data_IF_497300153497
#
_entry.id   IF_497300153497
#
_cell.length_a   1.000
_cell.length_b   1.000
_cell.length_c   1.000
_cell.angle_alpha   90.00
_cell.angle_beta   90.00
_cell.angle_gamma   90.00
#
_symmetry.space_group_name_H-M   'P 1'
#
loop_
_entity.id
_entity.type
_entity.pdbx_description
1 polymer ?
#
# COMPACT_ATOMS: atom_id res chain seq x y z
N UNK A 1 8.73 22.45 0.21
CA UNK A 1 7.64 21.48 1.20
C UNK A 1 7.71 21.74 2.90
N UNK A 2 7.19 21.87 3.64
CA UNK A 2 7.51 21.74 5.25
C UNK A 2 5.87 21.06 5.68
N UNK A 3 6.56 19.62 6.35
CA UNK A 3 6.05 18.98 6.85
C UNK A 3 5.62 19.54 8.59
N UNK A 4 4.38 18.81 9.32
CA UNK A 4 4.48 18.86 10.39
C UNK A 4 5.15 18.05 11.23
N UNK A 5 5.97 17.11 10.74
CA UNK A 5 7.17 16.93 11.68
C UNK A 5 8.71 17.54 11.25
N UNK A 6 9.37 18.04 11.90
CA UNK A 6 10.56 18.30 11.91
C UNK A 6 11.54 17.27 11.26
N UNK A 7 11.58 15.83 11.78
CA UNK A 7 11.88 14.76 11.77
C UNK A 7 11.43 14.14 10.56
N UNK A 8 10.62 14.80 9.33
CA UNK A 8 10.04 14.17 8.18
C UNK A 8 11.28 14.32 7.36
N UNK A 9 10.88 13.25 5.94
CA UNK A 9 12.13 13.40 5.16
C UNK A 9 11.78 13.09 3.96
N UNK A 10 12.28 13.34 3.04
CA UNK A 10 12.51 13.40 1.35
C UNK A 10 13.32 12.36 0.85
N UNK A 11 13.70 10.95 0.87
CA UNK A 11 14.67 10.51 -0.48
C UNK A 11 14.70 10.12 -1.21
N UNK A 12 15.51 10.94 -2.14
CA UNK A 12 15.41 10.76 -3.83
C UNK A 12 16.87 9.79 -3.93
N UNK A 13 16.63 8.85 -4.72
CA UNK A 13 17.69 7.67 -4.99
C UNK A 13 18.67 8.23 -5.86
N UNK A 14 18.06 8.59 -6.84
CA UNK A 14 18.91 9.37 -8.49
C UNK A 14 19.24 11.14 -7.55
N UNK A 15 19.89 11.53 -6.67
CA UNK A 15 19.96 12.47 -6.11
C UNK A 15 19.29 14.03 -6.73
N UNK A 16 18.39 13.91 -7.59
CA UNK A 16 17.77 15.33 -7.67
C UNK A 16 16.47 15.88 -6.65
N UNK A 17 16.27 17.19 -7.01
CA UNK A 17 16.08 17.79 -5.74
C UNK A 17 14.18 17.05 -5.23
N UNK A 18 14.36 17.17 -4.16
CA UNK A 18 12.76 16.50 -3.62
C UNK A 18 11.50 17.20 -4.47
N UNK A 19 11.29 18.34 -4.78
CA UNK A 19 10.41 19.04 -5.42
C UNK A 19 10.34 18.46 -6.84
N UNK A 20 11.34 18.31 -7.95
CA UNK A 20 11.42 17.34 -9.06
C UNK A 20 11.13 16.15 -8.56
N UNK A 21 12.01 15.52 -7.75
CA UNK A 21 11.25 13.93 -7.67
C UNK A 21 10.08 13.63 -7.63
N UNK A 22 8.98 14.91 -6.23
CA UNK A 22 7.39 14.42 -6.31
C UNK A 22 6.68 15.30 -7.90
N UNK A 23 7.51 16.01 -8.58
CA UNK A 23 6.47 16.53 -9.62
C UNK A 23 6.84 15.76 -10.69
N UNK A 24 7.16 14.32 -11.02
CA UNK A 24 7.70 13.61 -12.16
C UNK A 24 6.91 12.35 -11.67
N UNK A 25 6.13 12.70 -10.50
CA UNK A 25 5.40 10.82 -9.70
C UNK A 25 4.18 10.63 -10.65
N UNK A 26 3.82 9.28 -11.36
CA UNK A 26 2.91 9.11 -11.98
C UNK A 26 2.10 8.27 -10.85
N UNK A 27 2.54 7.12 -9.95
CA UNK A 27 2.02 6.23 -9.07
C UNK A 27 2.77 7.04 -7.88
N UNK A 28 1.59 6.59 -7.05
CA UNK A 28 1.90 6.97 -5.16
C UNK A 28 1.36 6.06 -4.22
N UNK A 29 1.99 5.72 -3.43
CA UNK A 29 1.34 4.67 -2.28
C UNK A 29 1.94 5.18 -1.01
N UNK A 30 0.60 5.16 -0.13
CA UNK A 30 0.79 5.55 1.14
C UNK A 30 0.70 4.47 1.72
N UNK A 31 1.70 4.05 2.72
CA UNK A 31 2.14 2.71 3.51
C UNK A 31 2.03 3.28 4.82
N UNK A 32 1.40 2.48 5.86
CA UNK A 32 1.27 2.70 6.96
C UNK A 32 2.91 2.77 7.88
N UNK A 33 3.71 1.83 7.38
CA UNK A 33 5.16 1.02 7.55
C UNK A 33 5.63 1.11 6.78
N UNK A 34 6.94 0.73 7.28
CA UNK A 34 8.41 0.25 5.98
C UNK A 34 8.29 -1.24 5.82
N UNK A 35 7.86 -1.40 4.73
CA UNK A 35 7.76 -2.66 4.10
C UNK A 35 6.30 -2.87 3.32
N UNK A 36 5.17 -2.14 3.89
CA UNK A 36 4.11 -2.05 3.49
C UNK A 36 4.16 -1.57 2.05
N UNK A 37 4.52 -0.85 1.65
CA UNK A 37 4.85 -0.53 -0.11
C UNK A 37 4.97 -1.86 -0.73
N UNK A 38 5.91 -2.39 -0.52
CA UNK A 38 6.55 -3.25 -1.33
C UNK A 38 5.76 -4.91 -1.56
N UNK A 39 4.71 -4.76 -0.56
CA UNK A 39 3.64 -6.16 -0.20
C UNK A 39 2.91 -5.91 -1.20
N UNK A 40 2.27 -4.24 -0.88
CA UNK A 40 0.74 -3.81 -1.11
C UNK A 40 0.86 -3.33 -2.66
N UNK A 41 1.91 -2.41 -3.05
CA UNK A 41 1.64 -1.14 -4.37
C UNK A 41 2.94 -1.93 -5.23
N UNK A 42 3.37 -2.96 -5.79
CA UNK A 42 4.50 -3.67 -6.43
C UNK A 42 3.78 -4.05 -7.86
N UNK A 43 2.45 -3.33 -8.21
CA UNK A 43 1.84 -3.16 -9.39
C UNK A 43 2.23 -1.82 -10.05
N UNK A 44 2.45 -0.92 -8.62
CA UNK A 44 2.82 0.53 -9.36
C UNK A 44 3.82 0.75 -9.35
N UNK A 45 4.95 -0.04 -8.37
CA UNK A 45 6.51 -0.14 -8.48
C UNK A 45 6.86 -0.59 -10.20
N UNK A 46 6.10 -1.83 -10.10
CA UNK A 46 6.85 -2.13 -11.17
C UNK A 46 6.10 -1.77 -12.77
N UNK A 47 4.98 -0.76 -12.65
CA UNK A 47 4.86 0.07 -14.12
C UNK A 47 5.76 0.97 -13.93
N UNK A 48 6.43 1.21 -13.44
CA UNK A 48 7.51 2.53 -13.39
C UNK A 48 8.86 1.84 -13.52
N UNK A 49 9.47 0.49 -12.92
CA UNK A 49 10.43 0.12 -13.53
C UNK A 49 11.29 -0.06 -14.19
N UNK A 50 12.30 0.82 -14.55
CA UNK A 50 13.24 0.97 -15.83
C UNK A 50 12.63 1.72 -16.52
N UNK A 51 11.64 2.89 -16.04
CA UNK A 51 10.86 3.89 -16.99
C UNK A 51 11.63 5.15 -16.88
N UNK A 52 11.50 5.66 -18.10
CA UNK A 52 11.78 7.29 -18.15
C UNK A 52 10.83 8.46 -18.14
N UNK A 53 9.22 7.73 -18.47
CA UNK A 53 7.66 8.56 -18.54
C UNK A 53 7.32 8.39 -17.22
N UNK A 54 7.61 7.06 -16.52
CA UNK A 54 6.64 6.91 -15.33
C UNK A 54 7.47 6.57 -14.12
N UNK A 55 7.19 7.05 -12.62
CA UNK A 55 8.00 7.05 -11.52
C UNK A 55 6.89 6.80 -10.54
N UNK A 56 7.38 6.26 -9.68
CA UNK A 56 6.69 5.32 -8.49
C UNK A 56 7.23 5.91 -7.22
N UNK A 57 6.32 6.74 -6.59
CA UNK A 57 6.61 7.33 -5.30
C UNK A 57 6.24 6.98 -3.93
N UNK A 58 6.89 6.46 -2.96
CA UNK A 58 6.59 6.25 -1.55
C UNK A 58 6.28 6.70 -0.62
N UNK A 59 5.03 6.88 0.32
CA UNK A 59 4.77 7.64 1.30
C UNK A 59 4.56 6.49 2.83
N UNK A 60 5.94 6.79 3.58
CA UNK A 60 5.69 6.25 4.66
C UNK A 60 5.04 7.10 5.93
N UNK A 61 3.60 6.82 6.33
CA UNK A 61 3.20 7.54 7.62
C UNK A 61 4.28 7.47 8.76
N UNK A 62 4.31 6.12 9.21
CA UNK A 62 4.96 5.84 10.23
C UNK A 62 6.45 5.66 10.61
N UNK A 63 7.01 6.41 12.07
CA UNK A 63 8.30 6.08 12.22
C UNK A 63 8.88 4.36 12.57
N UNK A 64 8.28 3.95 12.62
CA UNK A 64 8.28 2.08 12.76
C UNK A 64 9.03 1.81 14.13
N UNK A 65 8.89 2.51 15.34
CA UNK A 65 9.27 2.58 16.19
C UNK A 65 9.40 0.77 16.90
N UNK A 66 7.61 0.58 16.85
CA UNK A 66 7.30 -0.63 17.69
C UNK A 66 7.21 -1.62 16.90
N UNK A 67 8.36 -1.66 15.97
CA UNK A 67 8.41 -3.18 15.03
C UNK A 67 8.76 -4.38 15.60
N UNK A 68 8.25 -5.61 15.75
CA UNK A 68 8.89 -7.01 16.24
C UNK A 68 10.47 -6.86 16.85
N UNK A 69 11.28 -7.60 16.97
CA UNK A 69 12.34 -7.77 17.45
C UNK A 69 12.45 -9.31 17.49
N UNK A 70 13.67 -9.46 16.86
CA UNK A 70 13.89 -10.76 17.52
C UNK A 70 15.68 -11.26 16.86
N UNK A 71 16.29 -12.24 17.07
CA UNK A 71 17.67 -12.28 16.60
C UNK A 71 18.67 -11.36 16.90
N UNK A 72 19.36 -10.82 16.10
CA UNK A 72 20.18 -9.33 15.68
C UNK A 72 19.79 -8.05 16.17
N UNK A 73 18.31 -8.14 15.89
CA UNK A 73 17.37 -6.67 16.34
C UNK A 73 16.83 -6.73 18.20
N UNK A 74 16.76 -8.04 18.27
CA UNK A 74 16.15 -8.04 19.88
C UNK A 74 16.52 -7.43 21.25
N UNK A 75 17.50 -6.91 21.13
CA UNK A 75 18.37 -5.61 21.97
C UNK A 75 18.05 -4.19 21.43
N UNK A 76 17.32 -3.67 20.04
CA UNK A 76 17.79 -2.51 19.76
C UNK A 76 16.52 -1.97 20.51
N UNK A 77 16.89 -0.97 20.84
CA UNK A 77 15.85 0.42 21.27
C UNK A 77 14.66 0.85 20.01
N UNK A 78 13.89 1.30 20.22
CA UNK A 78 13.09 2.36 19.46
C UNK A 78 13.56 3.31 18.31
N UNK A 79 14.62 3.96 18.82
CA UNK A 79 15.21 4.85 17.73
C UNK A 79 15.91 4.10 16.76
N UNK A 80 17.16 2.80 17.72
CA UNK A 80 17.57 2.01 16.41
C UNK A 80 16.80 1.40 15.55
N UNK A 81 15.50 1.27 16.11
CA UNK A 81 14.83 0.27 15.17
C UNK A 81 14.42 1.24 14.20
N UNK A 82 14.00 2.44 14.38
CA UNK A 82 13.54 3.52 13.45
C UNK A 82 14.24 3.65 12.05
N UNK A 83 15.95 4.04 12.49
CA UNK A 83 17.09 4.01 11.92
C UNK A 83 17.43 3.05 10.81
N UNK A 84 16.99 1.68 11.20
CA UNK A 84 17.28 0.40 10.44
C UNK A 84 16.19 0.58 9.58
N UNK A 85 15.18 0.62 10.12
CA UNK A 85 13.95 0.39 8.93
C UNK A 85 13.75 1.37 7.82
N UNK A 86 13.92 2.68 8.48
CA UNK A 86 14.34 4.20 7.34
C UNK A 86 16.20 3.65 6.35
N UNK A 87 16.55 2.98 7.03
CA UNK A 87 18.18 2.39 6.19
C UNK A 87 17.21 0.88 5.13
N UNK A 88 16.82 0.30 5.39
CA UNK A 88 16.08 -0.80 4.71
C UNK A 88 14.93 -0.16 3.81
N UNK A 89 14.39 0.66 4.09
CA UNK A 89 13.05 1.46 2.82
C UNK A 89 13.88 2.41 1.98
N UNK A 90 14.88 2.88 1.95
CA UNK A 90 15.78 3.82 1.82
C UNK A 90 16.71 2.68 0.27
N UNK A 91 16.77 1.85 1.15
CA UNK A 91 17.51 0.52 -0.29
C UNK A 91 16.22 0.03 -1.41
N UNK A 92 15.18 -0.30 -0.66
CA UNK A 92 13.78 -0.66 -1.74
C UNK A 92 13.70 0.15 -2.36
N UNK A 93 13.46 1.80 -2.18
CA UNK A 93 13.65 2.83 -3.22
C UNK A 93 14.54 3.00 -3.89
N UNK A 94 15.76 2.40 -3.74
CA UNK A 94 16.86 2.10 -5.09
C UNK A 94 16.54 0.75 -5.90
N UNK A 95 16.28 -0.32 -5.25
CA UNK A 95 16.25 -1.06 -5.74
C UNK A 95 15.19 -1.25 -6.76
N UNK A 96 13.74 -0.64 -6.63
CA UNK A 96 12.83 -0.53 -7.06
C UNK A 96 12.50 0.81 -8.20
N UNK A 97 14.01 1.74 -8.02
CA UNK A 97 13.99 3.07 -9.27
C UNK A 97 12.79 3.90 -8.39
N UNK A 98 12.47 3.96 -7.55
CA UNK A 98 11.61 4.90 -6.71
C UNK A 98 12.21 6.39 -7.53
N UNK A 99 11.35 7.24 -7.70
CA UNK A 99 10.95 8.84 -7.50
C UNK A 99 11.82 9.32 -6.39
N UNK A 100 11.00 8.96 -5.32
CA UNK A 100 11.07 9.21 -4.23
C UNK A 100 10.34 8.09 -2.95
N UNK A 101 11.05 9.01 -1.92
CA UNK A 101 10.42 7.92 -0.55
C UNK A 101 10.21 9.53 0.36
N UNK A 102 9.23 9.41 0.50
CA UNK A 102 8.66 10.36 1.90
C UNK A 102 8.54 10.04 2.84
N UNK A 103 9.43 9.98 4.27
CA UNK A 103 8.71 9.99 5.72
C UNK A 103 8.38 10.82 6.47
N UNK A 104 6.82 10.75 6.81
CA UNK A 104 6.46 11.49 7.53
C UNK A 104 6.67 11.16 8.95
N UNK A 105 6.69 10.44 9.50
CA UNK A 105 7.85 10.28 11.07
C UNK A 105 6.47 10.30 12.10
N UNK A 106 5.57 10.29 12.17
CA UNK A 106 4.66 10.15 12.83
C UNK A 106 4.77 8.66 13.52
N UNK A 107 4.44 8.72 15.50
CA UNK A 107 4.21 7.46 15.57
C UNK A 107 2.83 6.87 15.38
N UNK A 108 2.36 4.98 15.28
CA UNK A 108 1.46 4.73 15.18
C UNK A 108 0.00 5.14 15.48
N UNK A 109 0.04 5.89 17.00
CA UNK A 109 -0.67 6.23 17.84
C UNK A 109 -1.22 7.87 17.00
N UNK A 110 -0.38 8.40 16.82
CA UNK A 110 -0.81 10.04 16.10
C UNK A 110 -1.32 9.72 14.53
N UNK A 111 -1.05 8.23 13.88
CA UNK A 111 -1.57 8.34 12.82
C UNK A 111 -2.72 7.64 13.27
N UNK A 112 -3.25 6.94 14.24
CA UNK A 112 -4.44 6.28 14.42
C UNK A 112 -5.53 7.34 14.53
N UNK A 113 -4.85 8.34 15.15
CA UNK A 113 -6.17 9.51 15.97
C UNK A 113 -6.48 10.18 14.93
N UNK A 114 -7.92 10.65 15.32
CA UNK A 114 -9.17 10.52 14.34
C UNK A 114 -8.92 12.40 14.35
N UNK A 115 -8.27 12.73 15.31
CA UNK A 115 -8.45 14.71 15.35
C UNK A 115 -6.94 15.27 15.19
N UNK A 116 -5.82 14.29 14.85
CA UNK A 116 -4.33 14.60 13.89
C UNK A 116 -4.75 14.74 12.81
N UNK A 117 -4.93 15.99 12.31
CA UNK A 117 -5.47 16.43 11.21
C UNK A 117 -4.01 16.65 10.23
N UNK A 118 -2.49 16.97 10.98
CA UNK A 118 -1.67 16.61 10.63
C UNK A 118 -1.09 15.98 9.14
N UNK A 119 -1.21 14.62 9.81
CA UNK A 119 -1.15 13.62 8.96
C UNK A 119 -2.00 13.35 7.55
N UNK A 120 -3.43 13.61 7.66
CA UNK A 120 -4.08 14.39 6.47
C UNK A 120 -3.04 15.25 5.49
N UNK A 121 -2.75 16.44 5.99
CA UNK A 121 -2.29 18.07 5.40
C UNK A 121 -1.03 17.69 5.30
N UNK A 122 -0.24 16.56 5.55
CA UNK A 122 0.75 16.35 5.09
C UNK A 122 1.01 15.16 3.77
N UNK A 123 -0.25 14.38 3.68
CA UNK A 123 -0.23 13.26 3.04
C UNK A 123 -1.22 14.25 1.27
N UNK A 124 -1.52 15.64 2.11
CA UNK A 124 -2.26 16.35 0.73
C UNK A 124 -1.35 16.96 0.33
N UNK A 125 -0.35 17.33 1.05
CA UNK A 125 0.60 18.60 0.69
C UNK A 125 1.53 18.10 -0.52
N UNK A 126 1.50 16.33 -0.05
CA UNK A 126 2.53 15.35 -1.31
C UNK A 126 1.71 15.24 -2.69
N UNK A 127 0.64 14.56 -1.94
CA UNK A 127 -0.53 14.72 -3.46
C UNK A 127 -0.27 15.79 -4.20
N UNK A 128 -0.69 17.19 -3.51
CA UNK A 128 -0.64 18.38 -4.33
C UNK A 128 0.77 18.60 -5.66
N UNK A 129 1.66 18.40 -4.70
CA UNK A 129 3.48 18.47 -5.24
C UNK A 129 3.10 17.49 -6.39
N UNK A 130 2.78 16.18 -6.06
CA UNK A 130 3.05 14.75 -7.22
C UNK A 130 1.79 14.74 -8.00
N UNK A 131 0.79 15.39 -7.67
CA UNK A 131 -0.56 15.71 -8.72
C UNK A 131 -0.42 13.63 -9.43
N UNK A 132 -0.39 12.25 -8.61
CA UNK A 132 -0.17 11.33 -9.50
C UNK A 132 -1.71 11.32 -10.13
N UNK A 133 -1.42 10.03 -11.01
CA UNK A 133 -2.65 9.24 -12.10
C UNK A 133 -2.88 8.49 -10.80
N UNK A 134 -2.30 7.46 -10.14
CA UNK A 134 -2.57 6.77 -9.16
C UNK A 134 -1.93 6.66 -8.10
N UNK A 135 -3.08 5.95 -7.07
CA UNK A 135 -2.55 5.89 -5.70
C UNK A 135 -3.34 4.86 -5.41
N UNK A 136 -1.94 4.28 -4.31
CA UNK A 136 -1.80 2.73 -3.65
C UNK A 136 -2.26 3.02 -2.08
N UNK A 137 -2.71 2.25 -1.37
CA UNK A 137 -3.27 2.32 0.01
C UNK A 137 -3.56 1.36 0.73
N UNK A 138 -3.49 0.62 1.86
CA UNK A 138 -4.31 -0.17 2.25
C UNK A 138 -5.57 -0.53 2.07
N UNK A 139 -6.18 -1.75 2.08
CA UNK A 139 -7.62 -1.99 2.19
C UNK A 139 -8.59 -1.16 3.13
N UNK A 140 -9.89 -1.40 3.25
CA UNK A 140 -10.34 -0.47 4.63
C UNK A 140 -10.55 -1.96 5.47
N UNK A 141 -10.64 -3.03 5.07
CA UNK A 141 -10.76 -4.17 5.70
C UNK A 141 -9.59 -5.00 6.31
N UNK A 142 -8.21 -4.07 6.19
CA UNK A 142 -7.18 -5.16 6.57
C UNK A 142 -7.31 -5.18 8.04
N UNK A 143 -6.45 -6.46 8.74
CA UNK A 143 -6.57 -6.89 10.13
C UNK A 143 -5.57 -5.82 11.18
N UNK A 144 -4.98 -4.96 10.00
CA UNK A 144 -3.83 -4.08 11.28
C UNK A 144 -4.52 -2.78 11.27
N UNK A 145 -5.08 -2.08 12.34
CA UNK A 145 -5.48 -0.62 12.81
C UNK A 145 -4.95 0.38 11.67
N UNK A 146 -3.83 0.65 12.42
CA UNK A 146 -2.88 1.63 11.46
C UNK A 146 -3.00 1.30 9.99
N UNK A 147 -3.24 0.71 9.37
CA UNK A 147 -3.25 0.40 7.77
C UNK A 147 -4.61 0.76 7.74
N UNK A 148 -5.33 0.53 8.29
CA UNK A 148 -6.79 1.03 7.97
C UNK A 148 -6.61 2.24 8.23
N UNK A 149 -6.16 3.19 9.13
CA UNK A 149 -6.39 4.25 9.89
C UNK A 149 -5.36 5.25 8.51
N UNK A 150 -4.35 4.41 8.33
CA UNK A 150 -3.47 5.03 6.87
C UNK A 150 -4.32 5.13 5.75
N UNK A 151 -5.25 4.34 5.01
CA UNK A 151 -6.06 4.29 4.02
C UNK A 151 -7.47 5.39 4.23
N UNK A 152 -8.08 5.39 5.41
CA UNK A 152 -8.57 6.83 5.54
C UNK A 152 -7.96 8.03 5.66
N UNK A 153 -7.00 8.14 6.09
CA UNK A 153 -6.18 9.66 6.26
C UNK A 153 -5.85 9.57 4.78
N UNK A 154 -5.59 8.81 4.15
CA UNK A 154 -5.33 9.00 2.42
C UNK A 154 -6.60 9.20 1.48
N UNK A 155 -7.26 8.66 1.73
CA UNK A 155 -8.86 8.84 1.37
C UNK A 155 -9.17 10.40 1.93
N UNK A 156 -9.14 10.98 3.42
CA UNK A 156 -9.30 12.59 3.49
C UNK A 156 -8.40 13.21 3.16
N UNK A 157 -7.16 12.61 2.65
CA UNK A 157 -6.13 14.15 1.44
C UNK A 157 -6.95 14.28 0.47
N UNK A 158 -7.01 13.07 -0.01
CA UNK A 158 -7.61 13.02 -1.83
C UNK A 158 -8.86 14.17 -1.73
N UNK A 159 -10.02 13.59 -0.77
CA UNK A 159 -10.89 14.22 -0.48
C UNK A 159 -10.83 16.27 -0.28
N UNK A 160 -9.58 16.44 0.52
CA UNK A 160 -9.24 17.57 0.23
C UNK A 160 -8.97 18.55 -1.19
N UNK A 161 -8.64 17.82 -1.87
CA UNK A 161 -8.00 18.86 -3.45
C UNK A 161 -8.80 18.68 -4.14
N UNK A 162 -8.72 19.86 -5.22
CA UNK A 162 -9.80 19.85 -6.05
C UNK A 162 -10.81 18.73 -6.82
N UNK A 163 -11.63 18.63 -7.32
CA UNK A 163 -12.35 17.46 -8.23
C UNK A 163 -11.10 17.01 -8.89
N UNK A 164 -10.88 17.64 -10.02
CA UNK A 164 -9.95 18.27 -11.21
C UNK A 164 -8.59 17.58 -11.03
N UNK A 165 -8.11 17.51 -9.57
CA UNK A 165 -6.80 17.20 -9.01
C UNK A 165 -6.94 15.95 -8.65
N UNK A 166 -7.66 15.02 -8.05
CA UNK A 166 -7.68 13.52 -7.91
C UNK A 166 -7.10 13.01 -8.74
N UNK A 167 -6.57 11.75 -8.33
CA UNK A 167 -6.00 10.91 -8.75
C UNK A 167 -7.14 9.94 -9.53
N UNK A 168 -6.66 9.82 -11.05
CA UNK A 168 -7.61 8.85 -12.02
C UNK A 168 -8.11 7.11 -11.07
N UNK A 169 -7.26 6.85 -10.48
CA UNK A 169 -7.45 5.71 -9.71
C UNK A 169 -6.55 5.56 -8.85
N UNK A 170 -7.64 4.87 -7.26
CA UNK A 170 -7.13 4.82 -6.16
C UNK A 170 -7.31 3.21 -5.30
N UNK A 171 -6.48 2.32 -5.32
CA UNK A 171 -6.73 1.43 -4.84
C UNK A 171 -6.37 1.02 -3.41
N UNK A 172 -7.05 0.10 -2.90
CA UNK A 172 -6.84 -0.51 -1.82
C UNK A 172 -6.47 -1.82 -1.35
N UNK A 173 -5.27 -1.96 -1.47
CA UNK A 173 -4.48 -2.80 -1.70
C UNK A 173 -4.33 -3.88 -0.47
N UNK A 174 -3.60 -5.40 -0.96
CA UNK A 174 -3.97 -6.66 0.30
C UNK A 174 -2.51 -6.60 1.25
N UNK A 175 -2.56 -6.34 2.55
CA UNK A 175 -1.39 -6.91 3.35
C UNK A 175 -1.88 -7.69 4.56
N UNK A 176 -2.59 -7.55 5.75
CA UNK A 176 -2.79 -8.49 6.30
C UNK A 176 -4.09 -8.94 6.41
N UNK A 177 -5.32 -8.79 5.60
CA UNK A 177 -6.23 -9.13 5.03
C UNK A 177 -5.71 -9.08 3.78
N UNK A 178 -5.99 -10.79 2.89
CA UNK A 178 -6.61 -11.15 1.74
C UNK A 178 -7.93 -10.36 1.34
N UNK A 179 -8.26 -9.86 -0.21
CA UNK A 179 -9.57 -9.56 -0.92
C UNK A 179 -9.99 -11.12 -0.91
N UNK A 180 -9.58 -12.22 -1.18
CA UNK A 180 -10.15 -13.36 -1.72
C UNK A 180 -11.74 -13.73 -1.20
N UNK A 181 -12.26 -12.91 -0.19
CA UNK A 181 -13.77 -12.96 0.17
C UNK A 181 -14.73 -12.01 -0.55
N UNK A 182 -13.75 -11.01 -1.28
CA UNK A 182 -14.77 -10.10 -2.59
C UNK A 182 -15.33 -11.16 -3.49
N UNK A 183 -16.22 -10.91 -3.97
CA UNK A 183 -16.89 -11.13 -5.29
C UNK A 183 -16.00 -10.92 -6.60
N UNK A 184 -15.19 -12.14 -7.08
CA UNK A 184 -14.71 -11.60 -8.39
C UNK A 184 -14.77 -10.37 -9.32
N UNK A 185 -15.82 -10.38 -9.52
CA UNK A 185 -16.09 -9.03 -10.45
C UNK A 185 -15.98 -7.98 -9.86
N UNK A 186 -15.53 -8.11 -8.53
CA UNK A 186 -15.31 -6.75 -8.00
C UNK A 186 -13.58 -6.36 -7.58
N UNK A 187 -13.15 -7.59 -7.43
CA UNK A 187 -11.50 -7.71 -7.51
C UNK A 187 -11.02 -6.48 -8.77
N UNK A 188 -10.11 -5.69 -8.18
CA UNK A 188 -9.50 -5.32 -9.23
C UNK A 188 -7.86 -6.51 -9.42
N UNK A 189 -7.50 -7.32 -10.47
CA UNK A 189 -6.18 -8.06 -10.32
C UNK A 189 -5.03 -7.35 -11.07
N UNK A 190 -3.88 -7.42 -10.09
CA UNK A 190 -2.89 -6.92 -10.56
C UNK A 190 -2.28 -8.11 -10.86
N UNK A 191 -1.51 -8.29 -12.14
CA UNK A 191 -0.20 -9.41 -12.68
C UNK A 191 1.17 -9.20 -12.55
N UNK A 192 1.90 -9.69 -11.60
CA UNK A 192 2.99 -9.42 -11.12
C UNK A 192 4.34 -9.90 -11.95
N UNK A 193 4.27 -10.59 -12.93
CA UNK A 193 5.14 -11.65 -13.53
C UNK A 193 6.41 -11.26 -13.70
N UNK A 194 6.17 -10.25 -14.48
CA UNK A 194 7.46 -9.92 -15.39
C UNK A 194 8.43 -9.43 -14.59
N UNK A 195 8.85 -9.37 -13.67
CA UNK A 195 10.00 -8.58 -12.79
C UNK A 195 10.06 -9.96 -11.19
N UNK A 196 9.70 -11.41 -11.49
CA UNK A 196 9.76 -11.92 -10.36
C UNK A 196 11.32 -11.31 -9.41
N UNK A 197 12.50 -11.17 -9.91
CA UNK A 197 13.53 -11.08 -9.38
C UNK A 197 13.25 -9.67 -8.32
N UNK A 198 12.77 -8.44 -8.95
CA UNK A 198 12.65 -7.59 -7.97
C UNK A 198 11.74 -7.33 -7.12
N UNK A 199 10.66 -8.19 -7.62
CA UNK A 199 9.55 -8.65 -5.96
C UNK A 199 9.89 -9.18 -5.32
N UNK A 200 10.85 -10.02 -5.34
CA UNK A 200 11.40 -11.24 -4.16
C UNK A 200 12.36 -10.31 -3.88
N UNK A 201 13.31 -9.02 -3.95
CA UNK A 201 14.52 -8.11 -4.00
C UNK A 201 13.83 -7.59 -2.78
N UNK A 202 12.78 -6.89 -3.51
CA UNK A 202 11.99 -5.56 -2.68
C UNK A 202 11.41 -6.13 -0.99
N UNK A 203 10.90 -7.02 -0.88
CA UNK A 203 10.21 -7.62 -0.02
C UNK A 203 11.47 -8.62 1.47
N UNK A 204 12.97 -8.92 0.25
CA UNK A 204 13.33 -9.16 1.48
C UNK A 204 14.76 -8.20 1.59
N UNK A 205 14.60 -7.06 1.13
CA UNK A 205 15.73 -6.04 1.78
C UNK A 205 14.94 -5.83 3.49
N UNK A 206 14.19 -6.47 3.96
CA UNK A 206 13.44 -5.68 5.40
C UNK A 206 13.79 -6.62 6.56
N UNK A 207 15.25 -7.09 6.65
CA UNK A 207 15.77 -8.37 7.20
C UNK A 207 14.97 -8.17 8.70
N UNK A 208 15.01 -6.71 9.27
CA UNK A 208 14.72 -6.77 10.11
C UNK A 208 13.72 -6.96 10.05
N UNK A 209 12.42 -7.06 9.48
CA UNK A 209 10.86 -7.48 9.40
C UNK A 209 11.46 -9.20 9.30
N UNK A 210 11.62 -9.54 8.21
CA UNK A 210 12.31 -11.26 7.75
C UNK A 210 12.53 -11.95 8.66
N UNK A 211 13.82 -11.64 9.23
CA UNK A 211 14.59 -12.71 10.57
C UNK A 211 14.23 -12.07 11.57
N UNK A 212 13.68 -10.72 12.03
CA UNK A 212 13.54 -10.04 13.16
C UNK A 212 11.73 -10.86 13.44
N UNK A 213 10.94 -11.65 12.84
CA UNK A 213 10.34 -12.52 13.50
C UNK A 213 9.31 -12.76 12.47
N UNK A 214 8.87 -12.64 11.10
CA UNK A 214 8.17 -12.90 10.29
C UNK A 214 8.19 -12.76 9.09
N UNK A 215 8.27 -14.63 8.30
CA UNK A 215 8.80 -14.37 7.18
C UNK A 215 7.77 -14.01 6.05
N UNK A 216 7.69 -12.52 6.01
CA UNK A 216 6.72 -12.11 5.01
C UNK A 216 7.24 -12.07 3.43
N UNK A 217 8.85 -12.26 3.14
CA UNK A 217 9.14 -12.34 2.11
C UNK A 217 8.87 -13.73 1.31
N UNK A 218 8.52 -14.66 2.26
CA UNK A 218 7.81 -16.40 1.99
C UNK A 218 6.36 -15.98 1.88
N UNK A 219 5.80 -15.39 2.62
CA UNK A 219 4.18 -15.49 2.76
C UNK A 219 3.94 -14.67 1.81
N UNK A 220 4.00 -12.98 1.35
CA UNK A 220 3.90 -12.46 0.47
C UNK A 220 3.77 -13.10 -0.79
N UNK A 221 4.93 -13.98 -0.96
CA UNK A 221 4.90 -14.48 -2.62
C UNK A 221 4.36 -15.90 -2.61
N UNK A 222 4.36 -16.83 -1.89
CA UNK A 222 3.36 -17.54 -1.34
C UNK A 222 1.79 -16.73 -1.69
N UNK A 223 1.71 -16.13 -1.18
CA UNK A 223 -0.32 -15.43 -1.09
C UNK A 223 -0.01 -15.12 -3.11
N UNK A 224 1.15 -14.55 -3.48
CA UNK A 224 0.39 -14.08 -4.84
C UNK A 224 0.72 -15.37 -5.89
N UNK A 225 1.68 -16.35 -5.56
CA UNK A 225 1.01 -17.84 -6.48
C UNK A 225 0.00 -18.63 -6.30
N UNK A 226 -0.71 -18.38 -4.54
CA UNK A 226 -1.83 -18.96 -4.74
C UNK A 226 -2.78 -17.99 -5.42
N UNK A 227 -2.72 -16.83 -5.15
CA UNK A 227 -3.99 -15.72 -6.30
C UNK A 227 -3.81 -16.57 -7.41
N UNK A 228 -3.06 -16.65 -7.89
CA UNK A 228 -2.20 -16.56 -9.51
C UNK A 228 -3.17 -18.06 -10.21
N UNK A 229 -2.89 -19.62 -8.89
CA UNK A 229 -3.39 -20.52 -9.51
C UNK A 229 -4.93 -20.50 -8.91
N UNK A 230 -5.25 -20.10 -8.10
CA UNK A 230 -7.19 -19.99 -7.97
C UNK A 230 -7.76 -18.72 -8.38
N UNK A 231 -7.24 -17.99 -9.24
CA UNK A 231 -8.12 -16.75 -9.74
C UNK A 231 -8.94 -17.77 -10.48
N UNK A 232 -8.76 -18.47 -11.34
CA UNK A 232 -9.71 -18.91 -12.33
C UNK A 232 -9.88 -20.74 -12.52
N UNK A 233 -11.19 -21.32 -11.78
CA UNK A 233 -10.78 -22.51 -11.31
C UNK A 233 -11.37 -23.54 -13.09
N UNK A 234 -11.47 -22.96 -14.15
CA UNK A 234 -11.55 -23.81 -15.36
C UNK A 234 -10.61 -23.48 -16.58
N UNK A 235 -10.39 -22.11 -16.17
CA UNK A 235 -8.80 -21.79 -17.28
C UNK A 235 -7.25 -22.20 -16.55
N UNK A 236 -6.50 -22.43 -17.82
CA UNK A 236 -4.88 -22.54 -17.61
C UNK A 236 -4.80 -20.74 -17.30
N UNK A 237 -3.85 -20.80 -16.19
CA UNK A 237 -3.26 -19.72 -15.41
C UNK A 237 -2.50 -18.72 -16.23
N UNK A 238 -2.99 -17.29 -16.80
CA UNK A 238 -2.18 -16.47 -17.39
C UNK A 238 -1.44 -15.64 -16.70
N UNK A 239 -1.36 -16.02 -15.57
CA UNK A 239 -0.27 -15.25 -14.47
C UNK A 239 0.13 -16.18 -13.53
N UNK A 240 1.71 -15.99 -13.22
CA UNK A 240 1.97 -16.38 -12.11
C UNK A 240 2.76 -16.38 -10.55
N UNK A 241 1.95 -14.63 -10.61
CA UNK A 241 1.75 -13.93 -9.59
C UNK A 241 0.97 -12.99 -9.27
N UNK A 242 0.01 -13.19 -8.85
CA UNK A 242 -1.34 -12.43 -8.11
C UNK A 242 -1.29 -11.71 -7.48
N UNK A 243 -1.56 -10.06 -7.05
CA UNK A 243 -2.26 -9.29 -5.92
C UNK A 243 -3.57 -8.93 -6.32
N UNK A 244 -4.78 -8.55 -5.27
CA UNK A 244 -5.70 -8.17 -5.53
C UNK A 244 -5.89 -6.92 -4.64
N UNK A 245 -6.57 -6.08 -5.08
CA UNK A 245 -7.03 -4.64 -4.35
C UNK A 245 -8.82 -4.72 -5.12
N UNK A 246 -9.03 -3.63 -3.55
CA UNK A 246 -10.78 -3.25 -3.74
C UNK A 246 -10.42 -1.61 -4.63
N UNK A 247 -11.32 -1.30 -5.94
CA UNK A 247 -11.84 -0.31 -6.18
C UNK A 247 -12.05 0.62 -5.34
N UNK A 248 -11.09 1.67 -4.86
CA UNK A 248 -11.19 2.96 -3.94
C UNK A 248 -12.14 4.02 -4.87
N UNK A 249 -11.58 4.43 -5.86
CA UNK A 249 -12.26 5.33 -6.83
C UNK A 249 -13.33 5.99 -6.55
N UNK A 250 -14.17 5.08 -6.38
CA UNK A 250 -15.88 5.38 -6.28
C UNK A 250 -15.61 6.53 -4.53
N UNK A 251 -15.15 6.00 -3.93
CA UNK A 251 -15.28 7.14 -2.59
C UNK A 251 -13.91 8.31 -2.60
N UNK A 252 -13.54 9.03 -3.78
CA UNK A 252 -12.93 9.78 -4.11
C UNK A 252 -13.62 10.96 -5.68
N UNK A 253 -14.60 9.78 -6.03
CA UNK A 253 -15.64 10.54 -7.29
C UNK A 253 -16.98 10.98 -6.20
N UNK A 254 -17.46 10.51 -5.25
CA UNK A 254 -18.14 10.76 -4.36
C UNK A 254 -17.76 10.67 -3.10
N UNK A 255 -17.66 12.03 -2.66
CA UNK A 255 -17.70 12.38 -1.05
C UNK A 255 -18.54 11.91 0.02
N UNK A 256 -19.84 12.14 -0.50
CA UNK A 256 -21.22 11.29 0.14
C UNK A 256 -21.26 9.89 0.32
N UNK A 257 -20.09 8.83 -0.19
CA UNK A 257 -19.87 7.91 0.16
C UNK A 257 -19.23 8.05 1.87
N UNK A 258 -19.54 7.12 2.62
CA UNK A 258 -19.34 6.23 3.48
C UNK A 258 -18.32 5.23 3.58
N UNK A 259 -16.93 5.30 3.88
CA UNK A 259 -16.09 4.14 3.82
C UNK A 259 -16.05 2.81 4.50
N UNK A 260 -17.44 3.00 5.77
CA UNK A 260 -17.90 1.56 6.18
C UNK A 260 -18.77 1.14 5.36
N UNK A 261 -19.91 2.07 4.87
CA UNK A 261 -21.07 1.31 4.27
C UNK A 261 -20.53 0.74 2.99
N UNK A 262 -19.35 1.13 2.32
CA UNK A 262 -18.59 0.84 0.98
C UNK A 262 -18.35 -0.52 1.21
N UNK A 263 -17.38 -0.55 2.57
CA UNK A 263 -17.18 -2.18 2.52
C UNK A 263 -17.98 -3.21 2.89
N UNK A 264 -19.11 -2.45 3.65
CA UNK A 264 -20.39 -3.28 3.82
C UNK A 264 -20.82 -3.93 2.91
N UNK A 265 -20.98 -2.92 2.03
CA UNK A 265 -21.54 -3.41 0.74
C UNK A 265 -20.82 -4.56 -0.53
N UNK A 266 -19.60 -5.05 0.16
CA UNK A 266 -18.70 -5.92 -0.77
C UNK A 266 -19.17 -7.59 0.52
N UNK A 267 -18.72 -7.10 1.62
CA UNK A 267 -19.48 -8.28 2.49
C UNK A 267 -20.77 -8.67 2.24
N UNK A 268 -21.82 -8.21 2.02
CA UNK A 268 -23.02 -8.37 1.99
C UNK A 268 -23.03 -9.12 0.27
N UNK A 269 -23.16 -8.83 -0.70
CA UNK A 269 -22.55 -9.01 -2.02
C UNK A 269 -21.87 -10.44 -1.55
N UNK A 270 -20.81 -10.93 -1.14
CA UNK A 270 -19.96 -12.33 -0.68
C UNK A 270 -21.04 -13.01 -0.02
N UNK A 271 -22.03 -12.46 0.66
CA UNK A 271 -22.81 -13.31 1.75
C UNK A 271 -23.55 -13.91 1.06
N UNK A 272 -24.51 -12.97 -0.52
CA UNK A 272 -25.24 -12.78 -1.08
C UNK A 272 -25.09 -14.32 -2.46
N UNK A 273 -23.59 -14.06 -2.59
CA UNK A 273 -22.99 -14.85 -3.50
C UNK A 273 -23.01 -16.46 -3.16
N UNK A 274 -22.35 -16.54 -2.11
CA UNK A 274 -21.99 -17.55 -1.37
C UNK A 274 -23.64 -18.59 -0.99
N UNK A 275 -24.46 -17.88 -0.33
CA UNK A 275 -26.18 -18.44 -0.02
C UNK A 275 -26.68 -18.81 -1.50
N UNK A 276 -26.80 -17.75 -2.31
CA UNK A 276 -27.09 -18.11 -3.32
C UNK A 276 -26.48 -19.12 -4.22
N UNK A 277 -25.40 -19.44 -4.43
CA UNK A 277 -24.83 -20.76 -5.14
C UNK A 277 -25.09 -22.08 -4.27
N UNK A 278 -24.89 -22.02 -3.13
CA UNK A 278 -25.33 -23.17 -2.34
C UNK A 278 -26.97 -23.23 -2.27
N UNK A 279 -28.02 -22.50 -2.38
CA UNK A 279 -29.16 -22.92 -2.45
C UNK A 279 -29.35 -23.28 -4.11
N UNK A 280 -28.99 -22.87 -4.75
CA UNK A 280 -28.80 -23.43 -6.19
C UNK A 280 -28.58 -24.72 -6.34
N UNK A 281 -27.47 -25.54 -5.84
CA UNK A 281 -26.97 -26.80 -5.87
C UNK A 281 -27.40 -27.32 -4.92
N UNK A 282 -28.57 -27.25 -3.91
CA UNK A 282 -29.28 -27.63 -2.43
C UNK A 282 -30.71 -28.07 -3.20
N UNK A 283 -30.81 -27.55 -4.26
CA UNK A 283 -32.26 -27.90 -4.97
C UNK A 283 -33.68 -27.17 -4.01
N UNK A 284 -32.75 -25.62 -2.90
CA UNK A 284 -34.15 -25.44 -2.59
C UNK A 284 -34.16 -24.19 -3.15
#
# INVERSE_FOLDING_TARGET
MRFGKITSEVFVPDGISPQEALRRTTHLAVGAHQDDLEIMALDGILACFGRDDRWFTGVIVTNGAGSPRAGLYASYTDAQMQAVRRKEQRKAAVVGEYSAVVFLDYSSAEAKDPQNKEVVQDIQTILEAASPEVVYTHNLADKHPTHVSAALRTLSAIRRLPEDRRPSRFYGCEVWRDLDWMADADKVVFRLDEHENIAMSLVGIFDSQVIGGKRYDLATMGRRRAHATYLESHEVDVSQMVNFAMDLTPLIADDSLDPAAYVRAHIDRFAEEVTHAIAKLSGQ
#
